data_IF_551547362126
#
_entry.id   IF_551547362126
#
_cell.length_a   1.000
_cell.length_b   1.000
_cell.length_c   1.000
_cell.angle_alpha   90.00
_cell.angle_beta   90.00
_cell.angle_gamma   90.00
#
_symmetry.space_group_name_H-M   'P 1'
#
loop_
_entity.id
_entity.type
_entity.pdbx_description
1 polymer ?
#
# COMPACT_ATOMS: atom_id res chain seq x y z
N UNK A 1 -41.42 -32.66 -81.90
CA UNK A 1 -40.32 -31.97 -81.90
C UNK A 1 -40.96 -30.50 -80.66
N UNK A 2 -42.02 -30.21 -80.41
CA UNK A 2 -42.44 -29.44 -79.91
C UNK A 2 -42.15 -29.21 -77.96
N UNK A 3 -42.82 -30.89 -77.91
CA UNK A 3 -43.05 -31.15 -76.20
C UNK A 3 -41.14 -31.05 -75.93
N UNK A 4 -40.31 -31.70 -76.52
CA UNK A 4 -38.88 -31.77 -75.72
C UNK A 4 -38.69 -30.00 -75.29
N UNK A 5 -38.98 -29.15 -76.17
CA UNK A 5 -38.17 -28.05 -76.00
C UNK A 5 -39.43 -27.10 -74.67
N UNK A 6 -40.46 -27.63 -74.53
CA UNK A 6 -41.22 -27.37 -73.19
C UNK A 6 -40.40 -28.03 -72.19
N UNK A 7 -39.64 -29.23 -71.82
CA UNK A 7 -39.79 -29.91 -70.83
C UNK A 7 -38.27 -28.95 -70.53
N UNK A 8 -37.40 -28.81 -71.27
CA UNK A 8 -36.24 -28.15 -71.10
C UNK A 8 -36.30 -26.79 -70.58
N UNK A 9 -37.60 -25.91 -70.95
CA UNK A 9 -37.54 -24.88 -70.25
C UNK A 9 -37.84 -24.94 -69.22
N UNK A 10 -38.70 -25.69 -69.08
CA UNK A 10 -39.32 -25.79 -67.55
C UNK A 10 -37.97 -26.71 -66.42
N UNK A 11 -37.48 -27.37 -66.92
CA UNK A 11 -36.17 -27.63 -66.06
C UNK A 11 -35.06 -26.68 -66.06
N UNK A 12 -34.83 -25.81 -66.99
CA UNK A 12 -33.75 -24.46 -66.71
C UNK A 12 -34.49 -23.45 -65.53
N UNK A 13 -35.83 -23.34 -66.01
CA UNK A 13 -36.61 -22.36 -64.77
C UNK A 13 -36.84 -22.72 -63.48
N UNK A 14 -36.67 -24.34 -63.23
CA UNK A 14 -36.54 -25.08 -62.04
C UNK A 14 -35.32 -24.81 -61.41
N UNK A 15 -34.39 -25.28 -62.15
CA UNK A 15 -32.80 -24.85 -61.92
C UNK A 15 -32.68 -23.59 -61.41
N UNK A 16 -32.95 -22.84 -61.66
CA UNK A 16 -32.90 -21.19 -61.97
C UNK A 16 -33.72 -20.55 -60.65
N UNK A 17 -34.71 -20.86 -60.17
CA UNK A 17 -35.41 -21.06 -59.13
C UNK A 17 -34.85 -21.53 -58.22
N UNK A 18 -34.19 -22.56 -57.98
CA UNK A 18 -33.27 -23.31 -56.89
C UNK A 18 -32.28 -22.75 -56.71
N UNK A 19 -31.28 -22.24 -57.22
CA UNK A 19 -30.63 -21.86 -57.47
C UNK A 19 -30.12 -20.32 -56.52
N UNK A 20 -31.45 -19.57 -57.56
CA UNK A 20 -31.94 -18.05 -56.26
C UNK A 20 -32.70 -18.28 -55.19
N UNK A 21 -33.01 -19.49 -54.79
CA UNK A 21 -33.67 -20.09 -53.62
C UNK A 21 -32.90 -20.06 -52.58
N UNK A 22 -31.69 -20.89 -52.79
CA UNK A 22 -30.46 -21.78 -52.41
C UNK A 22 -29.34 -20.30 -51.84
N UNK A 23 -28.85 -19.30 -52.55
CA UNK A 23 -28.18 -18.16 -53.12
C UNK A 23 -29.04 -17.56 -52.13
N UNK A 24 -30.14 -17.07 -51.96
CA UNK A 24 -30.78 -16.22 -50.64
C UNK A 24 -31.05 -16.82 -49.47
N UNK A 25 -31.37 -17.85 -49.19
CA UNK A 25 -31.34 -18.74 -47.99
C UNK A 25 -29.39 -18.59 -47.16
N UNK A 26 -28.63 -18.98 -47.81
CA UNK A 26 -27.28 -19.02 -47.79
C UNK A 26 -27.36 -17.71 -48.00
N UNK A 27 -27.63 -16.75 -48.33
CA UNK A 27 -27.07 -14.89 -47.22
C UNK A 27 -27.84 -14.79 -46.50
N UNK A 28 -29.36 -15.26 -46.05
CA UNK A 28 -29.98 -14.86 -44.58
C UNK A 28 -28.76 -15.76 -43.56
N UNK A 29 -29.01 -16.81 -43.89
CA UNK A 29 -28.07 -17.91 -42.77
C UNK A 29 -26.63 -16.64 -42.35
N UNK A 30 -25.99 -16.54 -43.42
CA UNK A 30 -24.69 -15.70 -43.10
C UNK A 30 -24.71 -14.41 -42.32
N UNK A 31 -25.68 -13.86 -42.40
CA UNK A 31 -26.13 -12.91 -41.69
C UNK A 31 -26.36 -12.82 -40.11
N UNK A 32 -27.89 -13.92 -40.26
CA UNK A 32 -27.72 -14.25 -38.80
C UNK A 32 -26.30 -14.81 -38.08
N UNK A 33 -25.98 -15.42 -38.75
CA UNK A 33 -24.06 -16.40 -38.00
C UNK A 33 -23.23 -14.83 -37.93
N UNK A 34 -22.96 -14.34 -38.61
CA UNK A 34 -22.60 -12.65 -38.70
C UNK A 34 -22.90 -12.16 -37.07
N UNK A 35 -24.39 -11.73 -37.11
CA UNK A 35 -25.04 -10.88 -35.96
C UNK A 35 -24.81 -12.06 -34.46
N UNK A 36 -24.81 -12.90 -35.03
CA UNK A 36 -24.67 -14.17 -33.76
C UNK A 36 -23.54 -13.38 -33.23
N UNK A 37 -22.21 -13.63 -34.14
CA UNK A 37 -20.73 -13.41 -33.78
C UNK A 37 -20.34 -12.40 -32.96
N UNK A 38 -21.06 -11.30 -33.49
CA UNK A 38 -20.95 -9.90 -33.27
C UNK A 38 -21.52 -9.75 -31.90
N UNK A 39 -22.69 -10.09 -31.56
CA UNK A 39 -23.34 -10.42 -30.24
C UNK A 39 -21.98 -11.13 -29.11
N UNK A 40 -22.08 -12.50 -29.51
CA UNK A 40 -20.77 -12.99 -28.87
C UNK A 40 -19.75 -12.44 -28.58
N UNK A 41 -19.11 -11.91 -29.40
CA UNK A 41 -17.66 -11.02 -29.19
C UNK A 41 -18.52 -9.63 -28.35
N UNK A 42 -18.96 -8.98 -28.68
CA UNK A 42 -19.68 -7.52 -27.35
C UNK A 42 -19.72 -8.59 -26.01
N UNK A 43 -20.46 -9.37 -25.65
CA UNK A 43 -20.95 -10.15 -24.40
C UNK A 43 -19.47 -10.01 -23.75
N UNK A 44 -18.69 -11.03 -24.72
CA UNK A 44 -17.57 -11.62 -24.16
C UNK A 44 -16.59 -10.28 -23.66
N UNK A 45 -16.69 -8.88 -24.58
CA UNK A 45 -15.72 -7.93 -24.56
C UNK A 45 -16.38 -7.09 -22.60
N UNK A 46 -17.31 -7.10 -22.85
CA UNK A 46 -18.20 -6.60 -21.89
C UNK A 46 -17.62 -7.01 -20.51
N UNK A 47 -18.15 -8.74 -20.52
CA UNK A 47 -17.50 -10.05 -19.76
C UNK A 47 -15.92 -9.41 -18.82
N UNK A 48 -15.34 -9.56 -19.85
CA UNK A 48 -13.89 -9.41 -19.80
C UNK A 48 -13.42 -7.96 -18.98
N UNK A 49 -14.33 -6.89 -19.39
CA UNK A 49 -13.86 -5.24 -19.36
C UNK A 49 -14.41 -5.12 -17.42
N UNK A 50 -15.69 -5.83 -17.18
CA UNK A 50 -15.98 -6.00 -15.72
C UNK A 50 -15.11 -7.06 -15.21
N UNK A 51 -14.64 -7.96 -15.48
CA UNK A 51 -13.64 -8.66 -14.85
C UNK A 51 -12.46 -7.98 -14.20
N UNK A 52 -11.63 -7.45 -15.36
CA UNK A 52 -10.73 -6.54 -15.50
C UNK A 52 -10.88 -5.31 -14.16
N UNK A 53 -11.54 -4.63 -13.96
CA UNK A 53 -12.18 -3.60 -12.78
C UNK A 53 -12.30 -4.03 -11.97
N UNK A 54 -13.40 -5.60 -11.48
CA UNK A 54 -13.47 -5.98 -10.52
C UNK A 54 -11.98 -6.62 -9.80
N UNK A 55 -11.02 -7.45 -10.38
CA UNK A 55 -9.42 -7.42 -10.09
C UNK A 55 -9.10 -6.01 -9.85
N UNK A 56 -9.20 -5.27 -10.59
CA UNK A 56 -8.24 -4.08 -10.38
C UNK A 56 -8.61 -3.82 -8.64
N UNK A 57 -10.01 -3.53 -8.81
CA UNK A 57 -10.56 -3.14 -7.18
C UNK A 57 -9.99 -3.79 -6.10
N UNK A 58 -10.21 -5.01 -6.54
CA UNK A 58 -9.61 -5.90 -5.15
C UNK A 58 -8.44 -5.72 -4.74
N UNK A 59 -7.36 -6.03 -5.87
CA UNK A 59 -6.05 -5.22 -5.71
C UNK A 59 -5.89 -4.25 -5.37
N UNK A 60 -6.29 -2.89 -5.28
CA UNK A 60 -6.10 -1.75 -5.16
C UNK A 60 -6.80 -1.95 -3.35
N UNK A 61 -8.00 -2.27 -3.00
CA UNK A 61 -8.58 -2.74 -1.86
C UNK A 61 -7.72 -3.41 -0.92
N UNK A 62 -6.53 -4.70 -1.51
CA UNK A 62 -5.74 -5.27 -0.52
C UNK A 62 -4.50 -4.90 -0.44
N UNK A 63 -3.93 -4.25 -1.32
CA UNK A 63 -2.80 -3.29 -0.93
C UNK A 63 -3.14 -1.96 -0.42
N UNK A 64 -4.05 -1.88 0.12
CA UNK A 64 -4.45 -0.42 0.77
C UNK A 64 -4.58 -0.88 2.00
N UNK A 65 -5.26 -2.10 2.51
CA UNK A 65 -5.46 -2.65 3.70
C UNK A 65 -4.44 -3.43 4.48
N UNK A 66 -3.27 -3.72 3.57
CA UNK A 66 -1.72 -4.31 3.40
C UNK A 66 -0.91 -3.10 3.91
N UNK A 67 -0.86 -1.90 3.43
CA UNK A 67 0.16 -0.87 3.24
C UNK A 67 -0.70 -0.19 4.93
N UNK A 68 -1.92 0.17 4.92
CA UNK A 68 -2.40 0.77 6.07
C UNK A 68 -2.09 -0.50 7.37
N UNK A 69 -2.24 -1.63 7.28
CA UNK A 69 -1.72 -2.29 8.36
C UNK A 69 0.01 -2.13 8.88
N UNK A 70 0.51 -2.16 7.85
CA UNK A 70 2.09 -1.33 8.59
C UNK A 70 1.85 0.06 9.29
N UNK A 71 1.24 0.77 8.58
CA UNK A 71 1.37 2.17 9.05
C UNK A 71 0.31 2.01 10.60
N UNK A 72 -0.31 1.45 10.57
CA UNK A 72 -1.32 1.21 12.29
C UNK A 72 -0.42 0.39 12.81
N UNK A 73 0.08 -0.54 12.74
CA UNK A 73 1.18 -1.24 13.76
C UNK A 73 2.19 -0.43 14.18
N UNK A 74 2.74 0.24 13.24
CA UNK A 74 4.07 1.31 13.27
C UNK A 74 3.77 2.59 14.45
N UNK A 75 2.27 3.27 13.52
CA UNK A 75 1.77 4.03 14.87
C UNK A 75 1.58 3.30 16.46
N UNK A 76 1.15 2.33 16.73
CA UNK A 76 1.08 1.91 17.74
C UNK A 76 2.90 1.50 18.61
N UNK A 77 3.49 0.92 17.84
CA UNK A 77 4.70 1.13 18.41
C UNK A 77 5.81 1.92 18.67
N UNK A 78 5.06 3.58 17.88
CA UNK A 78 5.68 4.94 18.15
C UNK A 78 4.35 5.35 19.47
N UNK A 79 3.38 4.83 19.53
CA UNK A 79 2.50 5.18 20.94
C UNK A 79 3.55 4.84 22.46
N UNK A 80 3.86 3.42 22.03
CA UNK A 80 4.35 2.24 22.83
C UNK A 80 5.60 3.00 23.26
N UNK A 81 6.30 3.87 22.20
CA UNK A 81 7.86 4.16 22.91
C UNK A 81 7.29 5.36 23.92
N UNK A 82 6.13 5.78 24.06
CA UNK A 82 6.26 7.16 25.25
C UNK A 82 4.92 7.14 25.98
N UNK A 83 4.44 5.50 25.78
CA UNK A 83 3.02 5.39 26.19
C UNK A 83 2.99 5.40 27.46
N UNK A 84 3.88 5.76 28.69
CA UNK A 84 3.84 5.99 29.99
C UNK A 84 4.98 7.56 30.54
N UNK A 85 4.51 7.84 31.60
CA UNK A 85 5.48 9.13 31.85
C UNK A 85 6.72 8.62 32.42
N UNK A 86 7.01 7.07 32.68
CA UNK A 86 8.66 6.89 32.82
C UNK A 86 9.25 6.81 31.93
N UNK A 87 8.63 6.46 30.59
CA UNK A 87 9.09 5.96 29.20
C UNK A 87 9.35 7.55 28.63
N UNK A 88 8.56 8.47 28.89
CA UNK A 88 8.73 10.24 28.97
C UNK A 88 9.71 11.14 29.30
N UNK A 89 9.74 10.63 30.53
CA UNK A 89 10.84 11.58 31.31
C UNK A 89 12.04 10.48 30.57
N UNK A 90 12.26 9.41 30.53
CA UNK A 90 14.02 9.14 29.74
C UNK A 90 14.08 9.75 28.99
N UNK A 91 12.69 10.06 28.07
CA UNK A 91 13.43 10.52 26.37
C UNK A 91 13.70 11.88 26.61
N UNK A 92 12.92 12.86 27.82
CA UNK A 92 13.43 14.48 28.01
C UNK A 92 14.65 13.97 29.04
N UNK A 93 15.30 13.15 29.94
CA UNK A 93 16.21 12.72 30.40
C UNK A 93 17.74 12.91 29.15
N UNK A 94 17.48 12.49 28.07
CA UNK A 94 18.22 11.96 27.25
C UNK A 94 18.70 13.23 26.59
N UNK A 95 17.72 13.85 26.62
CA UNK A 95 17.59 15.25 25.64
C UNK A 95 18.51 16.54 26.87
N UNK A 96 18.05 16.45 27.78
CA UNK A 96 18.63 17.54 28.95
C UNK A 96 19.64 17.37 29.69
N UNK A 97 20.95 15.49 29.91
CA UNK A 97 21.74 15.47 30.63
C UNK A 97 23.26 15.20 29.33
N UNK A 98 23.91 15.29 30.03
CA UNK A 98 25.01 14.59 29.08
C UNK A 98 25.01 13.11 29.21
N UNK A 99 26.06 12.47 28.55
CA UNK A 99 25.91 10.78 27.74
C UNK A 99 26.03 10.06 29.33
N UNK A 100 27.14 11.04 29.91
CA UNK A 100 27.32 10.22 31.46
C UNK A 100 26.50 10.08 32.27
N UNK A 101 25.83 11.91 32.34
CA UNK A 101 24.63 11.91 33.66
C UNK A 101 23.48 11.22 33.80
N UNK A 102 23.30 10.98 31.86
CA UNK A 102 22.20 10.02 31.66
C UNK A 102 22.43 8.61 32.21
N UNK A 103 23.04 8.03 31.62
CA UNK A 103 24.02 6.64 31.96
C UNK A 103 23.31 6.54 33.32
N UNK A 104 24.37 7.22 34.61
CA UNK A 104 24.23 7.80 36.29
C UNK A 104 22.26 7.82 36.56
N UNK A 105 21.49 8.39 35.91
CA UNK A 105 20.23 8.70 35.70
C UNK A 105 19.73 7.04 35.54
N UNK A 106 19.45 6.52 34.87
CA UNK A 106 19.06 5.43 34.18
C UNK A 106 19.40 4.46 35.33
N UNK A 107 20.92 4.06 35.73
CA UNK A 107 20.94 3.40 37.22
C UNK A 107 20.61 3.50 38.64
N UNK A 108 20.01 4.40 38.65
CA UNK A 108 19.29 5.09 39.90
C UNK A 108 17.91 5.15 40.00
N UNK A 109 17.40 4.99 38.36
CA UNK A 109 15.81 4.96 38.44
C UNK A 109 15.24 3.85 37.50
N UNK A 110 16.40 2.96 36.70
CA UNK A 110 15.98 1.70 36.21
C UNK A 110 15.39 0.34 37.38
N UNK A 111 15.82 0.58 38.51
CA UNK A 111 15.48 -0.29 39.28
C UNK A 111 14.22 -0.15 39.98
N UNK A 112 13.93 0.80 40.19
CA UNK A 112 12.16 1.97 40.71
C UNK A 112 11.42 1.53 39.34
N UNK A 113 11.64 1.00 38.41
CA UNK A 113 10.45 0.77 37.25
C UNK A 113 10.43 -0.21 36.81
N UNK A 114 9.32 -0.79 36.15
CA UNK A 114 8.93 -1.93 35.94
C UNK A 114 9.33 -1.93 34.44
N UNK A 115 8.97 -1.06 33.90
CA UNK A 115 9.29 -1.01 32.37
C UNK A 115 10.82 -0.57 32.13
N UNK A 116 11.39 -0.97 30.99
CA UNK A 116 12.66 0.00 30.24
C UNK A 116 12.18 1.32 29.99
N UNK A 117 13.15 2.12 31.14
CA UNK A 117 13.37 3.73 31.03
C UNK A 117 14.39 4.39 29.45
N UNK A 118 14.98 3.25 29.46
CA UNK A 118 15.95 3.43 28.61
C UNK A 118 15.63 3.76 27.58
N UNK A 119 15.90 5.12 26.43
CA UNK A 119 15.60 5.39 25.18
C UNK A 119 16.35 4.49 24.31
N UNK A 120 17.68 3.87 24.56
CA UNK A 120 18.47 2.98 23.68
C UNK A 120 17.69 1.73 23.32
N UNK A 121 17.08 1.41 24.53
CA UNK A 121 17.17 -0.49 24.87
C UNK A 121 15.59 -0.48 23.91
N UNK A 122 14.54 0.49 24.34
CA UNK A 122 13.23 0.67 23.51
C UNK A 122 12.96 0.34 22.18
N UNK A 123 13.66 1.67 21.73
CA UNK A 123 14.15 1.70 20.04
C UNK A 123 15.60 0.26 19.57
N UNK A 124 16.05 -0.46 20.28
CA UNK A 124 16.86 -1.48 19.87
C UNK A 124 15.53 -2.83 20.06
N UNK A 125 15.30 -2.97 21.13
CA UNK A 125 13.60 -3.53 21.11
C UNK A 125 13.06 -3.28 20.03
N UNK A 126 12.34 -2.38 19.66
CA UNK A 126 11.59 -2.10 17.93
C UNK A 126 12.24 -2.51 17.55
N UNK A 127 13.12 -2.29 16.56
CA UNK A 127 14.38 -2.69 15.65
C UNK A 127 14.40 -4.53 15.32
N UNK A 128 14.26 -5.15 17.20
CA UNK A 128 14.57 -6.71 17.05
C UNK A 128 13.11 -6.74 16.58
N UNK A 129 12.02 -6.51 17.29
CA UNK A 129 10.85 -6.97 16.84
C UNK A 129 10.09 -6.80 15.91
N UNK A 130 10.79 -5.87 15.13
CA UNK A 130 9.63 -5.23 13.93
C UNK A 130 10.98 -5.13 12.60
N UNK A 131 11.39 -5.98 11.70
CA UNK A 131 11.98 -5.86 10.97
C UNK A 131 11.62 -5.05 9.56
N UNK A 132 10.62 -4.31 9.62
CA UNK A 132 10.19 -3.44 8.22
C UNK A 132 10.27 -2.30 8.76
N UNK A 133 10.99 -1.60 10.20
CA UNK A 133 10.98 0.01 10.99
C UNK A 133 12.97 0.24 10.42
N UNK A 134 12.69 0.69 9.37
CA UNK A 134 14.07 1.27 9.72
C UNK A 134 14.88 2.33 10.36
N UNK A 135 14.22 3.34 10.60
CA UNK A 135 14.62 4.74 11.45
C UNK A 135 13.45 4.50 12.39
N UNK A 136 14.02 5.76 13.46
CA UNK A 136 13.48 6.39 14.33
C UNK A 136 13.91 8.25 14.26
N UNK A 137 12.73 8.65 14.78
CA UNK A 137 13.21 10.32 14.87
C UNK A 137 12.22 10.56 15.74
N UNK A 138 12.82 11.51 17.03
CA UNK A 138 12.24 11.69 18.11
C UNK A 138 12.59 13.51 18.14
N UNK A 139 11.56 14.20 17.98
CA UNK A 139 11.32 15.71 17.86
C UNK A 139 10.40 16.13 19.42
N UNK A 140 10.95 17.28 20.37
CA UNK A 140 10.23 17.16 21.64
C UNK A 140 10.59 19.08 20.94
N UNK A 141 9.16 19.40 21.37
CA UNK A 141 9.38 21.37 20.82
C UNK A 141 10.11 21.96 21.72
N UNK A 142 10.35 21.86 22.89
CA UNK A 142 11.29 21.98 24.38
C UNK A 142 13.03 22.52 23.71
N UNK A 143 13.06 21.26 22.67
CA UNK A 143 14.44 21.01 22.46
C UNK A 143 14.61 21.65 21.17
N UNK A 144 16.30 22.17 20.74
CA UNK A 144 16.95 22.19 19.40
C UNK A 144 17.41 21.07 18.54
N UNK A 145 16.93 19.94 19.23
CA UNK A 145 17.90 18.71 18.87
C UNK A 145 16.57 17.78 18.68
N UNK A 146 17.05 16.51 17.89
CA UNK A 146 16.01 15.71 17.38
C UNK A 146 16.96 14.69 17.15
N UNK A 147 16.58 13.35 18.11
CA UNK A 147 17.23 12.32 18.48
C UNK A 147 17.00 11.68 17.10
N UNK A 148 17.69 10.89 16.21
CA UNK A 148 17.77 10.01 15.56
C UNK A 148 18.59 8.54 15.09
N UNK A 149 17.74 7.73 15.01
CA UNK A 149 18.53 6.28 15.03
C UNK A 149 17.90 5.43 13.82
N UNK A 150 18.81 4.75 13.50
CA UNK A 150 18.82 3.73 11.97
C UNK A 150 19.08 2.32 13.13
N UNK A 151 18.18 1.44 11.53
CA UNK A 151 18.90 -0.20 12.28
C UNK A 151 19.94 -0.28 11.74
N UNK A 152 21.04 0.40 10.88
CA UNK A 152 22.33 0.03 10.67
C UNK A 152 23.44 0.31 11.14
N UNK A 153 22.47 1.35 12.21
CA UNK A 153 24.09 2.37 12.85
C UNK A 153 22.88 1.92 14.45
N UNK A 154 23.90 1.21 14.98
CA UNK A 154 23.78 1.09 17.10
C UNK A 154 24.18 2.50 17.19
N UNK A 155 23.01 2.32 18.36
CA UNK A 155 22.19 3.75 19.12
C UNK A 155 22.67 4.83 18.07
N UNK A 156 21.12 5.57 18.53
CA UNK A 156 21.42 6.77 17.97
C UNK A 156 21.97 8.33 18.10
N UNK A 157 21.98 9.12 17.57
CA UNK A 157 22.31 10.59 17.72
C UNK A 157 21.69 11.61 17.43
N UNK A 158 22.31 13.06 18.41
CA UNK A 158 21.12 13.85 18.17
C UNK A 158 21.87 15.01 17.14
N UNK A 159 20.79 15.32 16.19
CA UNK A 159 21.26 16.35 15.16
C UNK A 159 20.10 17.62 15.00
N UNK A 160 20.65 18.74 14.79
CA UNK A 160 20.11 20.14 15.13
C UNK A 160 18.51 19.98 14.32
N UNK A 161 17.50 20.38 15.07
CA UNK A 161 15.88 20.64 14.66
C UNK A 161 16.04 21.87 13.31
N UNK A 162 16.60 22.36 13.49
CA UNK A 162 16.51 23.31 12.59
C UNK A 162 17.33 23.04 11.15
N UNK A 163 16.48 22.28 9.91
CA UNK A 163 16.65 21.61 8.69
C UNK A 163 16.53 20.47 8.63
N UNK A 164 16.23 19.93 10.22
CA UNK A 164 15.76 18.31 10.39
C UNK A 164 14.49 18.14 9.02
N UNK A 165 14.73 16.93 8.22
CA UNK A 165 13.55 16.44 7.52
C UNK A 165 13.23 15.05 7.52
N UNK A 166 11.91 14.33 7.88
CA UNK A 166 12.19 13.15 8.16
C UNK A 166 11.80 12.62 6.83
N UNK A 167 12.57 11.30 6.85
CA UNK A 167 11.99 10.64 5.39
C UNK A 167 10.74 10.45 4.60
N UNK A 168 10.68 10.16 3.70
CA UNK A 168 9.60 10.67 2.93
C UNK A 168 8.81 9.17 3.30
N UNK A 169 9.37 7.86 3.71
CA UNK A 169 8.53 6.89 3.77
C UNK A 169 8.58 6.66 5.56
N UNK A 170 8.60 7.88 6.35
CA UNK A 170 8.08 8.12 7.65
C UNK A 170 6.50 8.35 7.99
N UNK A 171 6.43 8.27 9.15
CA UNK A 171 4.98 9.11 9.80
C UNK A 171 5.28 9.57 11.33
N UNK A 172 4.56 10.26 11.37
CA UNK A 172 4.75 11.00 12.61
C UNK A 172 4.01 10.71 13.24
N UNK A 173 3.98 10.34 14.62
CA UNK A 173 2.86 10.19 15.83
C UNK A 173 3.27 11.05 17.29
N UNK A 174 2.11 11.94 17.41
CA UNK A 174 2.67 12.85 18.15
C UNK A 174 2.75 12.60 19.57
N UNK A 175 3.61 12.84 20.99
CA UNK A 175 3.73 12.69 21.83
C UNK A 175 2.79 13.41 22.85
N UNK A 176 2.17 12.61 23.23
CA UNK A 176 0.80 13.77 24.34
C UNK A 176 1.49 13.77 25.66
N UNK A 177 1.23 14.98 26.76
CA UNK A 177 1.79 15.02 27.84
C UNK A 177 0.87 14.09 28.49
N UNK A 178 1.15 13.31 29.22
CA UNK A 178 -0.28 12.42 30.35
C UNK A 178 -1.15 13.67 31.16
N UNK A 179 -0.71 14.93 31.67
CA UNK A 179 -1.05 15.43 32.59
C UNK A 179 -2.13 16.60 31.64
N UNK A 180 -2.00 16.88 30.30
CA UNK A 180 -2.63 18.05 29.86
C UNK A 180 -3.03 17.31 28.70
N UNK A 181 -2.62 16.39 28.47
CA UNK A 181 -3.33 15.98 26.72
C UNK A 181 -2.48 16.99 25.32
N UNK A 182 -1.56 17.88 25.57
CA UNK A 182 -1.12 18.49 24.74
C UNK A 182 0.45 17.94 23.94
N UNK A 183 0.46 18.08 22.88
CA UNK A 183 1.68 17.41 22.00
C UNK A 183 2.51 18.30 22.16
N UNK A 184 3.58 17.60 23.11
CA UNK A 184 4.69 17.95 23.53
C UNK A 184 6.12 17.68 22.54
N UNK A 185 5.73 16.81 21.48
CA UNK A 185 6.88 16.32 20.77
C UNK A 185 6.03 15.42 19.55
N UNK A 186 7.10 14.87 18.64
CA UNK A 186 6.43 13.56 17.72
C UNK A 186 7.81 12.66 17.35
N UNK A 187 6.90 11.59 17.71
CA UNK A 187 7.93 10.75 17.23
C UNK A 187 7.42 9.95 15.61
N UNK A 188 8.74 9.99 14.50
CA UNK A 188 8.88 9.22 13.46
C UNK A 188 9.28 8.18 13.23
N UNK A 189 8.44 7.22 12.59
CA UNK A 189 9.37 5.72 12.57
C UNK A 189 9.20 5.76 10.44
N UNK A 190 10.11 5.61 10.38
CA UNK A 190 10.57 4.92 9.23
C UNK A 190 10.67 3.72 8.97
N UNK A 191 9.87 3.45 7.78
CA UNK A 191 9.39 1.90 7.07
C UNK A 191 10.25 1.51 6.09
N UNK A 192 10.73 0.53 6.05
CA UNK A 192 11.30 0.11 4.57
C UNK A 192 10.47 0.32 3.59
N UNK A 193 10.88 0.75 2.54
CA UNK A 193 10.46 0.95 1.46
C UNK A 193 10.63 -0.54 0.48
N UNK A 194 11.01 -1.49 0.59
CA UNK A 194 11.47 -2.46 -0.44
C UNK A 194 9.86 -3.48 0.71
N UNK A 195 9.79 -3.42 1.69
CA UNK A 195 8.77 -4.29 2.53
C UNK A 195 7.37 -3.53 1.88
N UNK A 196 6.93 -2.48 1.82
CA UNK A 196 5.89 -1.69 1.27
C UNK A 196 5.58 -2.36 0.19
N UNK A 197 7.04 -1.88 -1.03
CA UNK A 197 6.83 -2.40 -2.46
C UNK A 197 6.62 -3.60 -2.62
N UNK A 198 6.88 -4.34 -1.63
CA UNK A 198 6.83 -5.94 -1.91
C UNK A 198 5.56 -6.59 -1.25
N UNK A 199 4.59 -5.63 -0.65
CA UNK A 199 3.54 -5.92 -0.01
C UNK A 199 2.76 -5.59 -1.14
N UNK A 200 3.03 -4.12 -2.23
CA UNK A 200 2.00 -4.14 -2.89
C UNK A 200 2.27 -4.99 -4.22
N UNK A 201 3.60 -5.68 -4.58
CA UNK A 201 3.82 -6.15 -5.89
C UNK A 201 3.24 -7.86 -5.50
N UNK A 202 2.76 -8.43 -4.41
CA UNK A 202 2.77 -9.55 -3.86
C UNK A 202 1.33 -9.47 -4.01
N UNK A 203 0.52 -8.65 -4.06
CA UNK A 203 -1.11 -8.06 -4.08
C UNK A 203 -1.25 -7.77 -5.59
N UNK A 204 -0.18 -6.96 -6.42
CA UNK A 204 -0.96 -7.24 -7.66
C UNK A 204 -0.54 -8.10 -8.34
N UNK A 205 0.35 -9.21 -8.25
CA UNK A 205 0.30 -10.44 -9.30
C UNK A 205 1.18 -9.88 -10.53
N UNK A 206 0.58 -10.57 -11.23
CA UNK A 206 1.30 -10.63 -12.86
C UNK A 206 0.21 -9.78 -13.25
N UNK A 207 -0.39 -8.93 -13.05
CA UNK A 207 -1.54 -7.83 -13.48
C UNK A 207 -0.37 -6.49 -13.96
N UNK A 208 -0.51 -6.01 -15.33
CA UNK A 208 -0.09 -5.03 -15.49
C UNK A 208 -0.53 -3.71 -14.69
N UNK A 209 -0.34 -3.26 -13.66
CA UNK A 209 -0.91 -1.72 -12.98
C UNK A 209 0.12 -1.35 -12.12
N UNK A 210 0.30 -0.09 -12.51
CA UNK A 210 1.05 0.90 -11.30
C UNK A 210 0.34 1.40 -10.27
N UNK A 211 1.18 0.82 -9.62
CA UNK A 211 0.36 1.31 -8.10
C UNK A 211 1.66 2.66 -7.54
N UNK A 212 0.65 3.70 -7.28
CA UNK A 212 1.40 4.94 -7.07
C UNK A 212 0.94 4.91 -5.14
N UNK A 213 1.92 4.82 -3.99
CA UNK A 213 1.52 5.17 -2.70
C UNK A 213 2.11 6.10 -2.02
N UNK A 214 1.27 6.88 -2.13
CA UNK A 214 1.53 8.69 -1.66
C UNK A 214 1.27 8.69 -0.08
N UNK A 215 2.27 9.44 0.50
CA UNK A 215 2.17 10.01 1.62
C UNK A 215 1.19 10.71 2.28
N UNK A 216 0.67 10.46 3.40
CA UNK A 216 -0.63 11.95 3.61
C UNK A 216 0.00 13.01 4.18
N UNK A 217 1.61 12.96 4.31
CA UNK A 217 2.26 13.89 4.79
C UNK A 217 3.25 15.09 3.53
N UNK A 218 2.88 14.82 2.63
CA UNK A 218 3.29 15.11 0.88
C UNK A 218 3.01 16.05 0.69
N UNK A 219 2.43 16.97 1.18
CA UNK A 219 1.66 18.01 0.83
C UNK A 219 2.11 19.66 1.65
#
# INVERSE_FOLDING_TARGET
>A
MKASMKNWRQNRMKQFWLHTLLRTYSSVMMIIIASFAILLSYADWDSREKEAQRVAQRVTTRTVEEVEYYYRESAQLAQDLVANQDRIQGVYKYFSLSTSEYFYWLLEHQAASSTSISLYENIDDLYVQNDYITGVAIVLQDFKEVYVSSRNERGGHTVLAEGFKPEANSFGVPILDPATDQSIGVVYISLDPEILYHAVDNTRGHIPMAVTVTSPFDT
#
